data_IF_859354983946
#
_entry.id   IF_859354983946
#
_cell.length_a   1.000
_cell.length_b   1.000
_cell.length_c   1.000
_cell.angle_alpha   90.00
_cell.angle_beta   90.00
_cell.angle_gamma   90.00
#
_symmetry.space_group_name_H-M   'P 1'
#
loop_
_entity.id
_entity.type
_entity.pdbx_description
1 polymer ?
#
# COMPACT_ATOMS: atom_id res chain seq x y z
N UNK A 1 15.67 0.58 -2.59
CA UNK A 1 14.88 1.17 -2.28
C UNK A 1 14.00 -0.71 -1.85
N UNK A 2 13.42 -1.08 -0.41
CA UNK A 2 12.54 -1.93 -0.52
C UNK A 2 11.49 -1.64 -0.32
N UNK A 3 9.99 -2.60 -0.64
CA UNK A 3 8.70 -2.41 -0.08
C UNK A 3 8.22 -3.40 0.32
N UNK A 4 7.95 -3.33 1.82
CA UNK A 4 7.35 -4.39 2.17
C UNK A 4 6.07 -3.92 2.60
N UNK A 5 4.90 -5.25 2.60
CA UNK A 5 3.43 -5.19 2.50
C UNK A 5 2.66 -6.26 3.27
N UNK A 6 2.20 -5.93 4.35
CA UNK A 6 1.14 -6.75 5.25
C UNK A 6 -0.39 -6.61 5.30
N UNK A 7 -1.03 -7.75 5.13
CA UNK A 7 -2.14 -7.51 5.03
C UNK A 7 -2.97 -7.99 6.66
N UNK A 8 -3.68 -7.62 7.20
CA UNK A 8 -5.04 -7.64 8.43
C UNK A 8 -6.26 -8.09 8.06
N UNK A 9 -6.53 -9.22 7.72
CA UNK A 9 -8.19 -9.12 7.56
C UNK A 9 -9.00 -8.92 8.74
N UNK A 10 -8.17 -9.20 9.73
CA UNK A 10 -9.13 -8.58 11.59
C UNK A 10 -8.82 -7.61 11.43
N UNK A 11 -8.19 -6.42 11.10
CA UNK A 11 -7.35 -5.53 11.60
C UNK A 11 -7.37 -4.85 12.79
N UNK A 12 -6.03 -4.10 12.59
CA UNK A 12 -5.29 -3.51 13.35
C UNK A 12 -5.71 -2.32 14.39
N UNK A 13 -5.72 -2.31 15.74
CA UNK A 13 -6.58 -1.45 16.16
C UNK A 13 -4.63 -0.28 16.45
N UNK A 14 -4.83 0.52 15.51
CA UNK A 14 -3.56 1.37 15.83
C UNK A 14 -3.80 2.72 16.39
N UNK A 15 -4.87 3.71 16.40
CA UNK A 15 -4.87 4.45 17.17
C UNK A 15 -6.23 5.00 17.30
N UNK A 16 -7.07 5.56 18.15
CA UNK A 16 -8.47 5.98 17.89
C UNK A 16 -8.84 6.80 16.62
N UNK A 17 -7.77 6.92 15.75
CA UNK A 17 -8.31 7.37 14.87
C UNK A 17 -7.74 6.34 13.23
N UNK A 18 -7.19 5.72 14.00
CA UNK A 18 -7.29 4.40 12.86
C UNK A 18 -7.45 3.34 13.59
N UNK A 19 -8.38 3.07 14.06
CA UNK A 19 -9.07 2.13 14.79
C UNK A 19 -9.13 0.60 13.71
N UNK A 20 -9.09 0.44 12.86
CA UNK A 20 -9.43 -0.87 12.07
C UNK A 20 -7.86 -0.59 10.98
N UNK A 21 -6.94 -1.09 11.10
CA UNK A 21 -5.92 -1.01 10.18
C UNK A 21 -6.01 -2.51 9.31
N UNK A 22 -6.04 -2.50 8.10
CA UNK A 22 -5.82 -3.91 7.69
C UNK A 22 -4.66 -3.58 6.25
N UNK A 23 -3.74 -2.66 6.14
CA UNK A 23 -3.21 -2.68 5.33
C UNK A 23 -1.32 -1.98 6.22
N UNK A 24 -0.53 -2.68 6.11
CA UNK A 24 0.87 -1.71 6.28
C UNK A 24 1.99 -2.35 5.03
N UNK A 25 2.60 -0.65 4.85
CA UNK A 25 3.39 -0.88 4.03
C UNK A 25 4.36 -0.17 4.29
N UNK A 26 5.81 -0.99 4.40
CA UNK A 26 7.05 -0.62 4.61
C UNK A 26 7.72 0.22 3.65
N UNK A 27 8.71 1.18 3.57
CA UNK A 27 9.41 1.64 2.78
C UNK A 27 10.87 1.68 3.23
N UNK A 28 11.71 0.83 2.86
CA UNK A 28 12.91 0.77 3.22
C UNK A 28 14.01 1.13 2.42
N UNK A 29 15.34 2.36 2.32
CA UNK A 29 15.81 2.67 1.91
C UNK A 29 17.07 3.47 2.14
N UNK A 30 18.18 3.97 1.29
CA UNK A 30 19.15 4.98 1.92
C UNK A 30 18.78 6.18 1.50
N UNK A 31 19.54 6.92 2.18
CA UNK A 31 19.67 8.16 1.92
C UNK A 31 19.66 8.90 0.05
N UNK A 32 20.62 7.60 -0.30
CA UNK A 32 20.75 8.00 -1.60
C UNK A 32 19.46 7.60 -2.57
N UNK A 33 18.37 6.97 -1.69
CA UNK A 33 16.87 6.63 -2.39
C UNK A 33 15.71 7.81 -1.90
N UNK A 34 16.32 8.99 -1.13
CA UNK A 34 15.35 9.80 -0.79
C UNK A 34 14.39 9.99 -2.18
N UNK A 35 14.76 10.93 -2.62
CA UNK A 35 13.85 10.94 -3.69
C UNK A 35 12.96 9.58 -4.52
N UNK A 36 13.02 8.67 -4.41
CA UNK A 36 12.82 7.50 -5.08
C UNK A 36 11.81 7.21 -3.98
N UNK A 37 12.08 7.05 -2.79
CA UNK A 37 11.25 6.73 -1.16
C UNK A 37 10.08 7.32 -1.68
N UNK A 38 10.36 9.47 -1.64
CA UNK A 38 9.39 10.32 -1.55
C UNK A 38 7.82 9.93 -2.80
N UNK A 39 9.01 9.52 -3.87
CA UNK A 39 7.96 9.14 -5.36
C UNK A 39 6.84 7.78 -4.45
N UNK A 40 7.74 6.60 -4.63
CA UNK A 40 7.18 5.79 -3.94
C UNK A 40 5.69 5.89 -2.75
N UNK A 41 6.11 7.00 -1.35
CA UNK A 41 5.05 7.34 -0.79
C UNK A 41 4.16 8.02 -1.42
N UNK A 42 3.91 8.82 -2.28
CA UNK A 42 3.23 9.94 -3.26
C UNK A 42 2.17 8.68 -4.13
N UNK A 43 2.73 7.75 -4.93
CA UNK A 43 2.31 6.30 -5.69
C UNK A 43 1.00 5.43 -4.34
N UNK A 44 1.96 5.25 -3.04
CA UNK A 44 0.99 4.35 -2.21
C UNK A 44 -0.03 4.82 -2.31
N UNK A 45 -0.08 6.32 -1.37
CA UNK A 45 -0.94 7.13 -1.00
C UNK A 45 -2.09 7.78 -2.17
N UNK A 46 -1.81 7.47 -3.69
CA UNK A 46 -2.73 7.31 -4.58
C UNK A 46 -3.45 6.32 -4.76
N UNK A 47 -2.78 5.51 -4.49
CA UNK A 47 -3.67 4.19 -4.56
C UNK A 47 -4.70 3.77 -3.19
N UNK A 48 -4.11 3.70 -2.34
CA UNK A 48 -5.23 4.03 -1.17
C UNK A 48 -6.08 4.53 -1.06
N UNK A 49 -5.89 5.58 -1.34
CA UNK A 49 -7.11 6.59 -2.06
C UNK A 49 -8.01 5.84 -2.92
N UNK A 50 -8.08 5.21 -3.75
CA UNK A 50 -9.08 4.49 -4.20
C UNK A 50 -10.48 4.25 -3.45
N UNK A 51 -11.34 4.61 -3.89
CA UNK A 51 -12.45 4.02 -3.37
C UNK A 51 -12.67 2.37 -2.80
N UNK A 52 -12.26 1.88 -4.06
CA UNK A 52 -12.48 0.54 -4.05
C UNK A 52 -11.33 -0.31 -3.61
N UNK A 53 -9.94 0.67 -2.83
CA UNK A 53 -9.09 0.00 -2.11
C UNK A 53 -9.42 -1.39 -1.17
N UNK A 54 -10.13 -0.94 -0.25
CA UNK A 54 -10.22 -1.52 1.00
C UNK A 54 -10.33 -2.66 0.54
N UNK A 55 -11.93 -2.93 -0.34
CA UNK A 55 -12.57 -4.03 -0.68
C UNK A 55 -11.53 -4.95 -1.35
N UNK A 56 -10.34 -4.76 -2.41
CA UNK A 56 -9.89 -5.26 -3.12
C UNK A 56 -8.81 -5.54 -2.32
N UNK A 57 -7.98 -5.52 -1.23
CA UNK A 57 -7.11 -5.54 -0.16
C UNK A 57 -7.56 -6.49 0.54
N UNK A 58 -8.73 -6.55 0.98
CA UNK A 58 -9.14 -7.79 1.99
C UNK A 58 -9.77 -8.16 1.03
N UNK A 59 -9.99 -8.68 0.20
CA UNK A 59 -10.88 -9.41 -0.39
C UNK A 59 -9.62 -10.14 -1.56
N UNK A 60 -8.37 -10.06 -1.86
CA UNK A 60 -7.38 -10.74 -2.30
C UNK A 60 -7.14 -11.71 -2.10
N UNK A 61 -6.95 -12.51 -2.90
CA UNK A 61 -6.38 -14.38 -2.45
C UNK A 61 -5.48 -15.00 -1.92
N UNK A 62 -4.37 -14.27 -2.53
CA UNK A 62 -3.13 -14.32 -2.40
C UNK A 62 -1.81 -13.25 -2.40
N UNK A 63 -0.67 -13.52 -1.84
CA UNK A 63 0.06 -12.29 -2.31
C UNK A 63 -0.04 -11.76 -3.42
N UNK A 64 0.56 -12.50 -4.82
CA UNK A 64 0.32 -12.18 -5.88
C UNK A 64 -1.07 -10.99 -6.07
N UNK A 65 -2.43 -11.72 -5.72
CA UNK A 65 -2.90 -10.21 -5.45
C UNK A 65 -2.92 -9.08 -4.89
N UNK A 66 -2.60 -9.22 -3.68
CA UNK A 66 -2.17 -7.66 -3.21
C UNK A 66 -1.04 -7.11 -4.10
N UNK A 67 0.06 -7.54 -4.37
CA UNK A 67 1.09 -6.93 -5.09
C UNK A 67 0.42 -6.21 -6.54
N UNK A 68 -0.31 -7.36 -7.02
CA UNK A 68 -1.54 -6.35 -8.23
C UNK A 68 -1.72 -5.04 -8.05
N UNK A 69 -2.70 -5.11 -6.78
CA UNK A 69 -3.38 -3.60 -6.19
C UNK A 69 -2.34 -2.49 -6.48
N UNK A 70 -0.86 -3.09 -5.67
CA UNK A 70 -0.43 -1.51 -6.34
C UNK A 70 0.14 -1.84 -8.29
N UNK A 71 0.63 -2.80 -8.19
CA UNK A 71 1.41 -2.57 -9.03
C UNK A 71 0.80 -2.09 -10.62
N UNK A 72 -0.42 -2.57 -10.66
CA UNK A 72 -1.71 -2.01 -11.68
C UNK A 72 -1.96 -0.75 -11.42
N UNK A 73 -2.12 0.17 -9.97
CA UNK A 73 -3.01 0.80 -9.76
C UNK A 73 -1.61 2.32 -10.20
N UNK A 74 -0.09 1.38 -9.79
CA UNK A 74 0.94 2.50 -10.50
C UNK A 74 1.17 2.64 -11.73
N UNK A 75 0.73 1.58 -12.41
CA UNK A 75 0.62 1.58 -14.04
C UNK A 75 -1.10 2.10 -14.70
N UNK A 76 -1.79 2.45 -13.94
CA UNK A 76 -2.97 3.23 -14.15
C UNK A 76 -2.68 4.54 -14.36
N UNK A 77 -2.00 4.85 -13.08
CA UNK A 77 -1.93 6.49 -12.97
C UNK A 77 -0.65 6.98 -14.29
N UNK A 78 0.49 6.26 -14.45
CA UNK A 78 1.49 6.21 -15.87
C UNK A 78 0.34 7.08 -17.63
N UNK A 79 -1.33 6.29 -17.45
CA UNK A 79 -1.88 6.84 -18.54
C UNK A 79 -2.63 7.86 -17.81
#
# INVERSE_FOLDING_TARGET
MRMLMARCVAGIHFSDEAPAVHAVVVLAGSRADRNLHLRGLAAIAQIVRSPDFDTRWVGARDEQALRDIFLLGERRREN
#
